data_IF_398649972540
#
_entry.id   IF_398649972540
#
_cell.length_a   1.000
_cell.length_b   1.000
_cell.length_c   1.000
_cell.angle_alpha   90.00
_cell.angle_beta   90.00
_cell.angle_gamma   90.00
#
_symmetry.space_group_name_H-M   'P 1'
#
loop_
_entity.id
_entity.type
_entity.pdbx_description
1 polymer ?
#
# COMPACT_ATOMS: atom_id res chain seq x y z
N UNK A 1 -13.16 4.72 19.33
CA UNK A 1 -12.63 3.82 18.71
C UNK A 1 -13.01 2.61 18.55
N UNK A 2 -13.86 1.81 18.56
CA UNK A 2 -14.27 0.76 18.65
C UNK A 2 -14.07 0.14 17.33
N UNK A 3 -14.56 1.02 16.18
CA UNK A 3 -14.45 0.54 14.86
C UNK A 3 -13.04 0.72 14.15
N UNK A 4 -11.89 1.30 14.84
CA UNK A 4 -10.63 1.25 14.08
C UNK A 4 -10.23 0.14 14.53
N UNK A 5 -9.61 -0.81 13.37
CA UNK A 5 -8.66 -1.78 13.52
C UNK A 5 -7.12 -1.78 13.01
N UNK A 6 -6.27 -2.93 13.65
CA UNK A 6 -4.61 -2.76 12.94
C UNK A 6 -4.01 -1.34 13.14
N UNK A 7 -3.52 -1.14 11.63
CA UNK A 7 -2.41 -0.08 12.06
C UNK A 7 -3.45 1.34 12.17
N UNK A 8 -4.46 1.60 12.08
CA UNK A 8 -5.50 2.79 11.79
C UNK A 8 -6.15 2.88 13.24
N UNK A 9 -5.92 1.54 13.97
CA UNK A 9 -6.07 1.87 15.97
C UNK A 9 -4.81 2.19 16.42
N UNK A 10 -3.79 1.69 16.50
CA UNK A 10 -2.52 2.00 17.05
C UNK A 10 -2.02 3.48 16.57
N UNK A 11 -2.21 4.31 15.09
CA UNK A 11 -1.86 5.09 15.04
C UNK A 11 -2.74 6.94 15.22
N UNK A 12 -4.24 6.21 15.60
CA UNK A 12 -5.18 7.12 16.27
C UNK A 12 -4.99 6.99 17.81
N UNK A 13 -4.74 5.94 18.43
CA UNK A 13 -3.96 5.78 19.95
C UNK A 13 -2.97 6.65 20.12
N UNK A 14 -1.43 6.57 19.53
CA UNK A 14 -0.50 7.33 19.15
C UNK A 14 -0.69 9.30 19.45
N UNK A 15 -1.93 9.16 18.50
CA UNK A 15 -1.85 11.01 18.59
C UNK A 15 -3.03 10.69 19.71
N UNK A 16 -3.79 10.23 20.24
CA UNK A 16 -4.54 10.68 21.59
C UNK A 16 -3.54 10.14 22.86
N UNK A 17 -2.35 10.05 22.63
CA UNK A 17 -1.84 9.79 24.14
C UNK A 17 -0.37 10.97 24.23
N UNK A 18 -0.53 11.84 22.73
CA UNK A 18 0.56 13.17 22.83
C UNK A 18 -0.71 14.34 22.59
N UNK A 19 -1.98 14.13 22.48
CA UNK A 19 -2.81 15.22 22.78
C UNK A 19 -3.76 15.18 22.83
N UNK A 20 -4.60 14.62 24.37
CA UNK A 20 -6.09 14.47 24.39
C UNK A 20 -7.14 14.88 23.56
N UNK A 21 -7.08 16.05 22.76
CA UNK A 21 -7.67 16.88 22.22
C UNK A 21 -7.61 16.64 20.23
N UNK A 22 -6.16 15.81 20.28
CA UNK A 22 -5.85 15.55 18.85
C UNK A 22 -7.09 15.57 17.89
N UNK A 23 -8.33 15.30 17.90
CA UNK A 23 -9.14 14.99 17.26
C UNK A 23 -9.95 16.40 17.56
N UNK A 24 -10.44 17.57 16.96
CA UNK A 24 -11.22 18.48 17.19
C UNK A 24 -12.95 18.19 16.99
N UNK A 25 -13.03 17.72 15.87
CA UNK A 25 -14.24 17.52 15.05
C UNK A 25 -14.01 15.96 14.16
N UNK A 26 -15.36 15.13 13.98
CA UNK A 26 -15.24 14.29 13.49
C UNK A 26 -14.64 14.17 12.07
N UNK A 27 -14.95 15.45 11.35
CA UNK A 27 -14.32 15.61 9.58
C UNK A 27 -12.78 15.72 9.68
N UNK A 28 -12.01 16.49 10.63
CA UNK A 28 -10.68 16.48 10.94
C UNK A 28 -9.60 15.19 11.21
N UNK A 29 -11.22 14.07 12.08
CA UNK A 29 -10.44 13.10 11.78
C UNK A 29 -10.63 12.50 10.97
N UNK A 30 -11.56 12.21 10.18
CA UNK A 30 -11.49 11.75 8.68
C UNK A 30 -10.56 11.76 7.91
N UNK A 31 -9.96 13.19 7.42
CA UNK A 31 -9.63 14.26 6.68
C UNK A 31 -8.09 13.77 7.10
N UNK A 32 -7.59 13.74 8.38
CA UNK A 32 -6.46 12.74 8.50
C UNK A 32 -6.39 11.85 8.43
N UNK A 33 -7.33 10.97 8.74
CA UNK A 33 -7.18 9.45 8.55
C UNK A 33 -6.99 9.36 7.00
N UNK A 34 -7.70 9.80 6.15
CA UNK A 34 -7.56 9.90 4.86
C UNK A 34 -5.89 10.53 4.34
N UNK A 35 -5.77 11.38 4.58
CA UNK A 35 -4.42 12.01 4.41
C UNK A 35 -3.19 10.85 4.96
N UNK A 36 -3.42 10.34 6.00
CA UNK A 36 -2.15 9.46 6.78
C UNK A 36 -2.20 7.51 5.88
N UNK A 37 -3.32 7.30 5.23
CA UNK A 37 -3.49 5.68 4.83
C UNK A 37 -4.44 6.86 2.98
N UNK A 38 -4.20 7.18 2.77
CA UNK A 38 -4.91 7.38 1.16
C UNK A 38 -3.26 6.96 0.56
N UNK A 39 -3.15 6.34 -0.40
CA UNK A 39 -2.01 5.71 -0.99
C UNK A 39 -1.73 6.82 -2.03
N UNK A 40 -0.80 7.13 -2.47
CA UNK A 40 -0.71 8.27 -3.44
C UNK A 40 -1.28 7.41 -4.56
N UNK A 41 -2.49 8.25 -5.54
CA UNK A 41 -2.57 7.91 -6.82
C UNK A 41 -1.96 7.09 -7.48
N UNK A 42 -0.69 7.11 -7.90
CA UNK A 42 0.20 6.57 -8.09
C UNK A 42 0.81 4.82 -7.99
N UNK A 43 0.32 4.82 -6.50
CA UNK A 43 0.71 3.44 -5.61
C UNK A 43 -0.69 2.43 -6.27
N UNK A 44 -1.79 3.19 -6.31
CA UNK A 44 -3.00 2.40 -6.74
C UNK A 44 -2.93 2.29 -8.15
N UNK A 45 -2.80 2.94 -9.02
CA UNK A 45 -2.00 2.67 -10.43
C UNK A 45 -1.03 1.85 -11.18
N UNK A 46 -0.07 1.73 -9.86
CA UNK A 46 1.00 0.72 -9.95
C UNK A 46 0.54 -0.51 -9.42
N UNK A 47 0.06 -0.51 -8.74
CA UNK A 47 -0.53 -1.81 -8.13
C UNK A 47 -1.60 -2.54 -8.99
N UNK A 48 -2.86 -2.00 -10.27
CA UNK A 48 -3.56 -2.16 -11.16
C UNK A 48 -2.51 -2.24 -12.04
N UNK A 49 -1.67 -1.78 -12.93
CA UNK A 49 -0.33 -2.11 -13.61
C UNK A 49 0.46 -3.81 -13.56
N UNK A 50 0.83 -3.47 -12.06
CA UNK A 50 0.95 -5.16 -12.01
C UNK A 50 0.91 -6.23 -12.04
N UNK A 51 -0.87 -6.00 -11.61
CA UNK A 51 -1.89 -7.27 -11.64
C UNK A 51 -2.03 -7.42 -13.63
N UNK A 52 -2.44 -6.47 -14.13
CA UNK A 52 -2.57 -6.68 -15.28
C UNK A 52 -1.15 -7.22 -16.11
N UNK A 53 -0.20 -7.16 -15.64
CA UNK A 53 1.52 -7.46 -16.25
C UNK A 53 1.44 -8.44 -16.21
N UNK A 54 1.33 -9.50 -17.66
CA UNK A 54 1.16 -10.65 -17.47
C UNK A 54 2.95 -10.88 -18.82
N UNK A 55 3.27 -11.63 -18.40
CA UNK A 55 4.88 -12.55 -19.36
C UNK A 55 4.34 -12.63 -20.55
N UNK A 56 3.28 -12.87 -21.30
CA UNK A 56 3.01 -13.32 -22.70
C UNK A 56 3.74 -13.34 -23.67
N UNK A 57 3.99 -11.86 -24.00
CA UNK A 57 4.54 -11.58 -25.06
C UNK A 57 5.80 -10.44 -24.94
N UNK A 58 6.30 -10.09 -23.14
CA UNK A 58 7.21 -9.39 -23.05
C UNK A 58 8.29 -10.08 -22.58
N UNK A 59 9.40 -10.00 -23.95
CA UNK A 59 11.06 -10.26 -23.10
C UNK A 59 11.10 -9.65 -21.68
N UNK A 60 11.78 -10.70 -21.19
CA UNK A 60 12.13 -11.66 -19.36
C UNK A 60 12.83 -10.17 -19.56
N UNK A 61 13.65 -9.55 -19.48
CA UNK A 61 14.07 -8.65 -19.33
C UNK A 61 13.14 -7.30 -19.04
N UNK A 62 12.52 -7.11 -20.33
CA UNK A 62 11.17 -6.02 -20.37
C UNK A 62 10.55 -6.23 -19.14
N UNK A 63 10.15 -7.65 -18.47
CA UNK A 63 8.95 -8.01 -17.64
C UNK A 63 9.81 -7.60 -16.57
N UNK A 64 11.17 -7.65 -16.19
CA UNK A 64 11.81 -7.95 -14.98
C UNK A 64 11.67 -6.06 -14.47
N UNK A 65 12.20 -5.43 -15.83
CA UNK A 65 12.15 -3.56 -15.41
C UNK A 65 10.97 -3.47 -15.26
N UNK A 66 9.58 -3.55 -16.04
CA UNK A 66 8.61 -3.55 -15.76
C UNK A 66 7.84 -3.69 -14.40
N UNK A 67 7.68 -4.69 -14.18
CA UNK A 67 7.67 -5.31 -12.32
C UNK A 67 8.61 -4.38 -11.63
N UNK A 68 9.65 -3.99 -11.46
CA UNK A 68 10.49 -3.56 -10.64
C UNK A 68 9.65 -2.15 -10.49
N UNK A 69 9.84 -1.38 -11.73
CA UNK A 69 8.93 0.00 -11.95
C UNK A 69 7.67 0.10 -10.91
N UNK A 70 6.65 -1.06 -11.52
CA UNK A 70 5.45 -0.84 -10.40
C UNK A 70 5.38 -1.37 -9.00
N UNK A 71 6.56 -1.98 -9.27
CA UNK A 71 6.80 -2.20 -7.80
C UNK A 71 7.46 -0.99 -6.63
N UNK A 72 8.41 -0.07 -7.30
CA UNK A 72 8.87 1.03 -6.56
C UNK A 72 7.71 1.83 -6.66
N UNK A 73 7.35 2.15 -7.63
CA UNK A 73 5.96 3.13 -7.49
C UNK A 73 4.85 3.05 -6.55
N UNK A 74 4.94 1.61 -6.25
CA UNK A 74 3.74 1.03 -5.25
C UNK A 74 3.92 1.36 -4.13
N UNK A 75 5.16 1.77 -3.49
CA UNK A 75 5.68 2.01 -2.40
C UNK A 75 5.84 0.65 -1.23
N UNK A 76 5.41 -0.55 -1.64
CA UNK A 76 5.80 -2.16 -1.08
C UNK A 76 6.97 -2.45 -1.43
N UNK A 77 7.90 -1.79 -1.82
CA UNK A 77 9.66 -2.14 -1.48
C UNK A 77 9.90 -1.71 -0.18
N UNK A 78 9.35 -0.56 0.46
CA UNK A 78 10.12 -0.32 1.85
C UNK A 78 9.42 -1.15 3.37
N UNK A 79 8.69 -2.37 2.82
CA UNK A 79 8.71 -3.07 4.19
C UNK A 79 9.51 -4.43 3.77
N UNK A 80 10.19 -5.18 4.58
CA UNK A 80 10.76 -6.15 4.77
C UNK A 80 9.64 -7.38 4.68
N UNK A 81 9.96 -7.74 3.19
CA UNK A 81 8.86 -9.27 2.58
C UNK A 81 9.25 -9.72 1.25
N UNK A 82 9.86 -10.72 1.66
CA UNK A 82 10.89 -11.21 0.25
C UNK A 82 9.95 -11.62 -0.78
N UNK A 83 9.81 -11.38 -1.82
CA UNK A 83 8.64 -11.85 -2.74
C UNK A 83 8.95 -12.72 -3.42
N UNK A 84 9.17 -14.09 -3.14
CA UNK A 84 9.63 -15.06 -3.39
C UNK A 84 8.72 -15.74 -5.08
N UNK A 85 9.11 -15.46 -6.12
CA UNK A 85 8.73 -15.71 -7.45
C UNK A 85 7.92 -17.17 -7.73
N UNK A 86 8.08 -17.76 -6.82
CA UNK A 86 7.57 -19.80 -6.83
C UNK A 86 6.43 -19.50 -6.83
N UNK A 87 5.41 -19.33 -5.90
CA UNK A 87 3.82 -18.48 -5.79
C UNK A 87 3.14 -18.30 -7.05
N UNK A 88 3.88 -18.22 -8.35
CA UNK A 88 2.72 -17.81 -9.29
C UNK A 88 2.94 -19.30 -10.49
N UNK A 89 3.73 -19.84 -10.27
CA UNK A 89 4.40 -21.37 -11.21
C UNK A 89 3.30 -22.36 -10.97
N UNK A 90 1.83 -22.14 -10.40
CA UNK A 90 1.28 -23.52 -10.50
C UNK A 90 -0.58 -23.22 -10.13
N UNK A 91 -0.59 -22.93 -12.26
CA UNK A 91 -2.58 -23.22 -12.05
C UNK A 91 -2.03 -23.42 -13.66
N UNK A 92 -2.24 -24.28 -13.79
CA UNK A 92 -2.74 -25.30 -15.29
C UNK A 92 -2.97 -26.48 -15.34
#
# INVERSE_FOLDING_TARGET
MSNLAGRAKAWALGLKLHDPYAFGSYNDFMTRLRQTFEPPRAEFRARDELLNLRQDELDLHAYAQHTRYCWFLSGDWTCEGEFSWEDRREDT
#
